data_IF_936723335232
#
_entry.id   IF_936723335232
#
_cell.length_a   1.000
_cell.length_b   1.000
_cell.length_c   1.000
_cell.angle_alpha   90.00
_cell.angle_beta   90.00
_cell.angle_gamma   90.00
#
_symmetry.space_group_name_H-M   'P 1'
#
loop_
_entity.id
_entity.type
_entity.pdbx_description
1 polymer ?
#
# COMPACT_ATOMS: atom_id res chain seq x y z
N UNK A 1 4.77 -7.85 -8.70
CA UNK A 1 4.22 -6.64 -8.62
C UNK A 1 3.92 -6.83 -7.23
N UNK A 2 4.25 -5.77 -6.39
CA UNK A 2 3.76 -5.25 -4.94
C UNK A 2 2.19 -4.84 -5.00
N UNK A 3 0.97 -4.69 -3.72
CA UNK A 3 0.24 -4.70 -3.72
C UNK A 3 0.09 -2.99 -3.85
N UNK A 4 1.51 -2.46 -3.53
CA UNK A 4 1.33 -0.33 -3.41
C UNK A 4 1.77 0.10 -4.99
N UNK A 5 2.22 -1.02 -5.55
CA UNK A 5 2.82 -0.65 -7.22
C UNK A 5 0.95 -1.10 -7.94
N UNK A 6 0.22 -2.47 -6.97
CA UNK A 6 -1.14 -2.53 -8.04
C UNK A 6 -1.89 -1.20 -8.25
N UNK A 7 -2.39 -0.62 -7.00
CA UNK A 7 -2.91 0.57 -6.96
C UNK A 7 -2.30 1.65 -7.34
N UNK A 8 -1.15 2.13 -7.67
CA UNK A 8 -0.37 3.10 -8.51
C UNK A 8 -0.62 2.86 -9.73
N UNK A 9 -0.64 1.74 -10.45
CA UNK A 9 -1.09 1.41 -11.96
C UNK A 9 -2.45 1.72 -11.62
N UNK A 10 -3.31 0.85 -11.09
CA UNK A 10 -4.71 1.28 -10.93
C UNK A 10 -5.01 2.95 -11.04
N UNK A 11 -4.65 3.70 -10.30
CA UNK A 11 -4.74 5.06 -10.15
C UNK A 11 -4.03 6.06 -11.90
N UNK A 12 -3.57 5.09 -12.70
CA UNK A 12 -3.06 5.64 -14.09
C UNK A 12 -4.21 5.26 -14.87
N UNK A 13 -4.96 4.56 -14.87
CA UNK A 13 -6.13 4.13 -15.85
C UNK A 13 -7.37 5.12 -14.94
N UNK A 14 -7.36 5.03 -13.68
CA UNK A 14 -8.38 6.27 -13.35
C UNK A 14 -8.29 7.70 -14.22
N UNK A 15 -7.13 7.91 -13.77
CA UNK A 15 -6.90 9.21 -14.19
C UNK A 15 -6.66 9.39 -15.99
N UNK A 16 -6.38 8.25 -17.18
CA UNK A 16 -6.76 7.94 -18.22
C UNK A 16 -7.96 7.66 -18.57
N UNK A 17 -9.13 7.43 -18.19
CA UNK A 17 -10.21 6.44 -18.20
C UNK A 17 -11.90 7.46 -17.69
N UNK A 18 -11.36 8.37 -16.88
CA UNK A 18 -12.09 8.97 -15.62
C UNK A 18 -13.14 7.86 -15.01
N UNK A 19 -12.37 6.89 -14.45
CA UNK A 19 -12.79 6.15 -13.47
C UNK A 19 -12.19 5.85 -11.88
N UNK A 20 -13.12 5.38 -11.10
CA UNK A 20 -12.03 4.96 -9.67
C UNK A 20 -11.92 3.51 -9.68
N UNK A 21 -11.27 3.39 -8.80
CA UNK A 21 -11.14 1.68 -8.17
C UNK A 21 -10.83 1.62 -6.93
N UNK A 22 -11.45 0.95 -6.37
CA UNK A 22 -10.93 0.20 -4.89
C UNK A 22 -10.34 -1.03 -4.81
N UNK A 23 -9.27 -0.76 -4.54
CA UNK A 23 -8.59 -2.42 -4.04
C UNK A 23 -8.79 -2.86 -2.14
N UNK A 24 -9.49 -3.93 -2.04
CA UNK A 24 -9.49 -4.35 -0.41
C UNK A 24 -8.58 -5.91 -0.73
N UNK A 25 -8.22 -5.77 0.50
CA UNK A 25 -7.52 -7.20 0.55
C UNK A 25 -7.94 -7.86 2.02
N UNK A 26 -8.16 -9.27 1.66
CA UNK A 26 -8.48 -10.23 2.65
C UNK A 26 -7.48 -11.18 3.09
N UNK A 27 -7.70 -11.79 3.68
CA UNK A 27 -6.73 -13.10 4.55
C UNK A 27 -6.80 -14.12 2.57
N UNK A 28 -7.20 -14.39 2.34
CA UNK A 28 -7.15 -14.88 1.09
C UNK A 28 -7.19 -14.53 -0.21
N UNK A 29 -7.55 -13.43 -0.48
CA UNK A 29 -8.08 -13.06 -1.67
C UNK A 29 -7.24 -10.99 -1.63
N UNK A 30 -7.53 -10.66 -2.90
CA UNK A 30 -7.32 -9.25 -3.02
C UNK A 30 -8.59 -8.73 -3.75
N UNK A 31 -9.38 -8.30 -4.14
CA UNK A 31 -11.00 -7.86 -4.46
C UNK A 31 -10.86 -6.99 -4.94
N UNK A 32 -10.67 -6.35 -6.41
CA UNK A 32 -10.54 -5.07 -6.89
C UNK A 32 -12.21 -4.55 -7.59
N UNK A 33 -12.55 -3.19 -6.99
CA UNK A 33 -13.81 -2.44 -7.60
C UNK A 33 -13.84 -1.52 -8.63
N UNK A 34 -14.50 -1.52 -9.06
CA UNK A 34 -15.21 -0.17 -9.74
C UNK A 34 -16.27 0.40 -8.83
N UNK A 35 -15.48 1.46 -8.57
CA UNK A 35 -16.33 2.71 -7.59
C UNK A 35 -17.80 3.32 -8.81
N UNK A 36 -19.23 2.86 -8.49
CA UNK A 36 -20.21 3.50 -8.92
C UNK A 36 -20.73 5.00 -8.11
N UNK A 37 -20.94 5.97 -9.23
CA UNK A 37 -21.45 6.89 -8.47
C UNK A 37 -22.64 6.84 -7.23
N UNK A 38 -22.12 7.76 -6.15
CA UNK A 38 -23.17 8.09 -5.11
C UNK A 38 -24.24 7.21 -4.58
N UNK A 39 -24.75 6.10 -5.55
CA UNK A 39 -25.86 5.59 -5.31
C UNK A 39 -26.17 4.53 -6.01
N UNK A 40 -24.87 3.94 -6.25
CA UNK A 40 -25.06 1.98 -6.90
C UNK A 40 -23.67 1.83 -6.07
N UNK A 41 -23.78 0.81 -6.14
CA UNK A 41 -22.97 -0.13 -5.25
C UNK A 41 -21.72 -0.51 -6.13
N UNK A 42 -20.75 -0.17 -5.14
CA UNK A 42 -19.34 -0.43 -5.81
C UNK A 42 -19.24 -2.44 -6.94
N UNK A 43 -18.85 -1.80 -8.05
CA UNK A 43 -18.81 -2.99 -8.89
C UNK A 43 -17.87 -4.16 -8.26
N UNK A 44 -17.35 -5.53 -8.13
CA UNK A 44 -16.20 -6.13 -7.89
C UNK A 44 -16.06 -6.33 -9.67
N UNK A 45 -14.65 -5.96 -9.65
CA UNK A 45 -14.37 -6.36 -11.39
C UNK A 45 -13.58 -7.98 -11.13
N UNK A 46 -12.48 -8.01 -10.46
CA UNK A 46 -11.64 -9.18 -10.68
C UNK A 46 -11.46 -9.31 -8.72
N UNK A 47 -10.68 -10.72 -8.59
CA UNK A 47 -10.44 -10.81 -7.58
C UNK A 47 -8.97 -12.10 -7.50
N UNK A 48 -8.21 -11.45 -6.64
CA UNK A 48 -7.07 -12.26 -7.13
C UNK A 48 -6.53 -12.93 -6.05
N UNK A 49 -6.28 -14.33 -6.11
CA UNK A 49 -6.01 -15.19 -4.72
C UNK A 49 -5.14 -14.91 -4.39
N UNK A 50 -4.72 -14.99 -2.69
CA UNK A 50 -3.27 -14.31 -1.87
C UNK A 50 -2.22 -15.97 -1.86
N UNK A 51 -2.97 -16.52 -1.75
CA UNK A 51 -2.43 -17.83 -1.65
C UNK A 51 -1.72 -19.19 -2.43
N UNK A 52 -2.48 -18.69 -3.50
CA UNK A 52 -2.02 -19.22 -4.95
C UNK A 52 -1.36 -18.06 -6.23
N UNK A 53 -0.20 -18.43 -6.65
CA UNK A 53 0.12 -17.63 -7.43
C UNK A 53 -0.60 -18.27 -9.01
N UNK A 54 -1.11 -17.25 -10.03
CA UNK A 54 -1.72 -17.41 -11.21
C UNK A 54 -2.91 -17.70 -10.91
N UNK A 55 -3.49 -17.43 -9.89
CA UNK A 55 -5.28 -17.99 -9.41
C UNK A 55 -5.79 -16.32 -9.43
N UNK A 56 -6.62 -15.76 -10.22
CA UNK A 56 -7.67 -14.96 -10.34
C UNK A 56 -8.88 -15.14 -10.86
N UNK A 57 -9.71 -14.33 -11.22
CA UNK A 57 -11.12 -14.54 -11.62
C UNK A 57 -11.43 -12.97 -12.05
N UNK A 58 -12.26 -13.07 -12.90
CA UNK A 58 -13.16 -11.98 -13.10
C UNK A 58 -14.49 -11.98 -12.83
N UNK A 59 -15.24 -11.01 -12.44
CA UNK A 59 -16.66 -10.82 -12.54
C UNK A 59 -16.92 -10.60 -13.79
N UNK A 60 -17.30 -11.69 -14.53
CA UNK A 60 -17.33 -11.60 -16.18
C UNK A 60 -18.58 -10.76 -16.38
N UNK A 61 -19.86 -10.48 -15.28
CA UNK A 61 -20.46 -9.33 -16.12
C UNK A 61 -19.90 -7.69 -15.96
N UNK A 62 -19.49 -7.23 -14.91
CA UNK A 62 -18.84 -6.43 -14.78
C UNK A 62 -17.91 -5.97 -14.87
N UNK A 63 -17.04 -6.82 -15.65
CA UNK A 63 -15.56 -6.66 -16.17
C UNK A 63 -15.83 -6.39 -17.85
N UNK A 64 -16.91 -7.48 -18.05
CA UNK A 64 -17.57 -7.33 -19.85
C UNK A 64 -17.94 -5.72 -19.64
N UNK A 65 -18.45 -5.19 -18.66
CA UNK A 65 -19.14 -3.72 -18.71
C UNK A 65 -18.44 -2.70 -19.33
N UNK A 66 -16.85 -2.92 -19.59
CA UNK A 66 -16.07 -1.65 -19.80
C UNK A 66 -15.71 -1.95 -21.06
N UNK A 67 -14.83 -0.89 -21.05
CA UNK A 67 -14.21 -0.62 -22.79
C UNK A 67 -13.74 -1.97 -23.16
N UNK A 68 -13.32 -2.00 -24.56
CA UNK A 68 -12.25 -3.28 -24.80
C UNK A 68 -10.91 -3.14 -24.11
N UNK A 69 -10.13 -1.57 -24.51
CA UNK A 69 -8.99 -1.09 -24.25
C UNK A 69 -8.86 -1.26 -22.93
N UNK A 70 -9.83 -0.58 -22.45
CA UNK A 70 -9.96 -1.09 -20.80
C UNK A 70 -9.92 -2.06 -19.83
N UNK A 71 -10.47 -3.13 -20.46
CA UNK A 71 -10.26 -4.25 -20.45
C UNK A 71 -8.72 -5.05 -20.32
N UNK A 72 -8.46 -4.96 -21.97
CA UNK A 72 -7.10 -4.95 -22.26
C UNK A 72 -6.26 -4.98 -20.74
N UNK A 73 -6.39 -3.57 -20.73
CA UNK A 73 -5.02 -2.64 -19.60
C UNK A 73 -5.00 -3.44 -18.47
N UNK A 74 -6.49 -3.63 -18.06
CA UNK A 74 -7.01 -3.86 -16.03
C UNK A 74 -6.34 -5.83 -16.31
N UNK A 75 -6.51 -6.39 -17.53
CA UNK A 75 -6.49 -7.81 -17.24
C UNK A 75 -5.17 -8.02 -17.40
N UNK A 76 -4.45 -7.08 -18.50
CA UNK A 76 -2.24 -7.00 -18.23
C UNK A 76 -2.09 -7.04 -16.76
N UNK A 77 -2.47 -5.98 -15.68
CA UNK A 77 -2.40 -5.50 -14.53
C UNK A 77 -2.64 -6.74 -13.58
N UNK A 78 -3.90 -7.11 -13.83
CA UNK A 78 -4.38 -8.07 -12.83
C UNK A 78 -3.60 -9.62 -13.22
N UNK A 79 -3.28 -9.73 -13.95
CA UNK A 79 -1.72 -11.38 -14.70
C UNK A 79 -0.86 -11.22 -14.22
N UNK A 80 -0.61 -9.94 -13.82
CA UNK A 80 0.91 -9.76 -13.68
C UNK A 80 1.06 -9.76 -11.93
N UNK A 81 -0.03 -9.33 -11.57
CA UNK A 81 -0.16 -9.12 -9.77
C UNK A 81 -0.39 -10.29 -9.56
N UNK A 82 -1.29 -11.06 -9.84
CA UNK A 82 -1.15 -12.80 -9.81
C UNK A 82 -0.36 -13.53 -9.98
N UNK A 83 0.48 -13.34 -10.92
CA UNK A 83 1.75 -13.97 -11.50
C UNK A 83 2.94 -13.72 -10.37
N UNK A 84 2.99 -12.87 -9.40
CA UNK A 84 3.31 -12.57 -8.54
C UNK A 84 3.75 -13.37 -7.54
N UNK A 85 4.51 -14.36 -6.53
CA UNK A 85 4.34 -14.85 -5.43
C UNK A 85 4.04 -14.61 -4.23
N UNK A 86 3.06 -14.88 -3.51
CA UNK A 86 2.41 -14.05 -2.90
C UNK A 86 2.91 -13.80 -1.78
N UNK A 87 4.19 -13.94 -1.72
CA UNK A 87 5.09 -13.86 -0.69
C UNK A 87 5.98 -12.31 -0.88
N UNK A 88 6.11 -11.79 -2.30
CA UNK A 88 6.27 -10.77 -3.05
C UNK A 88 4.95 -9.52 -3.21
N UNK A 89 3.91 -9.54 -3.08
CA UNK A 89 2.48 -9.05 -2.79
C UNK A 89 2.78 -8.16 -1.99
N UNK A 90 3.02 -8.41 -0.66
CA UNK A 90 3.22 -7.54 0.54
C UNK A 90 4.06 -6.66 0.33
N UNK A 91 3.15 -5.48 1.07
CA UNK A 91 3.93 -4.00 1.28
C UNK A 91 5.33 -3.97 1.82
N UNK A 92 6.24 -3.88 1.36
CA UNK A 92 7.48 -3.07 2.50
C UNK A 92 7.30 -3.02 3.66
N UNK A 93 7.32 -3.88 4.90
CA UNK A 93 7.40 -3.60 6.09
C UNK A 93 7.77 -2.07 6.33
N UNK A 94 7.06 -0.97 6.85
CA UNK A 94 7.27 0.07 7.47
C UNK A 94 7.61 0.46 8.89
N UNK A 95 8.91 0.37 9.38
CA UNK A 95 9.31 1.36 10.14
C UNK A 95 9.04 2.68 10.92
N UNK A 96 9.02 3.13 12.00
CA UNK A 96 8.96 4.16 12.81
C UNK A 96 9.98 4.27 14.13
N UNK A 97 10.99 5.16 14.91
CA UNK A 97 11.61 4.80 15.62
C UNK A 97 11.10 5.68 16.66
N UNK A 98 10.17 5.77 17.86
CA UNK A 98 10.14 6.56 18.79
C UNK A 98 11.69 6.60 19.67
N UNK A 99 11.71 7.61 20.26
CA UNK A 99 12.94 7.85 21.28
C UNK A 99 12.05 7.90 22.47
N UNK A 100 12.30 6.99 23.06
CA UNK A 100 11.93 6.77 24.49
C UNK A 100 12.56 7.47 25.30
N UNK A 101 11.44 8.23 26.42
CA UNK A 101 11.97 9.11 27.33
C UNK A 101 11.45 10.60 26.71
N UNK A 102 11.30 10.56 24.98
CA UNK A 102 11.27 11.80 24.85
C UNK A 102 9.51 12.16 24.34
N UNK A 103 9.17 12.53 25.30
CA UNK A 103 7.51 13.11 25.01
C UNK A 103 7.31 14.26 25.03
N UNK A 104 6.53 15.44 24.35
CA UNK A 104 6.57 16.54 24.78
C UNK A 104 5.48 16.90 25.66
N UNK A 105 5.60 18.29 26.21
CA UNK A 105 4.97 19.26 26.97
C UNK A 105 3.03 18.41 27.45
N UNK A 106 2.89 18.24 25.77
CA UNK A 106 1.36 18.09 25.63
C UNK A 106 1.15 16.44 25.96
N UNK A 107 2.22 15.34 26.03
CA UNK A 107 2.08 13.68 25.95
C UNK A 107 2.61 12.91 24.26
N UNK A 108 2.76 14.27 23.26
CA UNK A 108 2.98 13.25 22.13
C UNK A 108 4.36 13.03 22.03
N UNK A 109 4.78 11.67 21.64
CA UNK A 109 5.58 10.79 21.41
C UNK A 109 6.31 11.38 20.19
N UNK A 110 7.81 11.79 20.35
CA UNK A 110 9.01 11.93 19.79
C UNK A 110 9.28 11.07 19.03
N UNK A 111 9.53 11.20 17.50
CA UNK A 111 10.19 10.19 16.60
C UNK A 111 11.75 10.32 16.46
N UNK A 112 12.39 9.60 15.65
CA UNK A 112 13.86 9.89 15.06
C UNK A 112 13.10 10.30 13.61
N UNK A 113 13.68 11.36 13.22
CA UNK A 113 13.14 12.62 11.89
C UNK A 113 14.46 12.57 11.04
N UNK A 114 14.67 12.04 9.64
CA UNK A 114 16.13 12.60 9.29
C UNK A 114 15.26 13.70 7.67
N UNK A 115 16.27 14.54 7.46
CA UNK A 115 16.18 15.66 6.90
C UNK A 115 17.68 16.16 6.76
N UNK A 116 17.86 16.75 5.23
CA UNK A 116 19.02 17.35 4.92
C UNK A 116 20.40 16.67 5.67
N UNK A 117 20.61 15.21 5.95
CA UNK A 117 21.70 14.74 5.96
C UNK A 117 21.53 14.68 7.90
N UNK A 118 20.64 15.46 8.15
CA UNK A 118 20.58 15.29 10.02
C UNK A 118 19.35 14.18 10.68
N UNK A 119 19.68 14.16 11.58
CA UNK A 119 18.77 13.30 12.46
C UNK A 119 18.06 14.00 13.20
N UNK A 120 16.74 14.42 13.75
CA UNK A 120 16.54 15.21 14.63
C UNK A 120 15.30 14.25 15.52
N UNK A 121 14.38 14.98 16.97
CA UNK A 121 13.54 14.16 17.50
C UNK A 121 12.53 15.35 16.53
N UNK A 122 11.15 14.63 16.43
CA UNK A 122 10.13 15.41 15.75
C UNK A 122 8.67 14.93 16.43
N UNK A 123 7.61 14.75 16.59
CA UNK A 123 6.16 14.78 16.66
C UNK A 123 5.83 14.02 15.37
N UNK A 124 5.14 13.11 15.34
CA UNK A 124 4.44 12.78 14.16
C UNK A 124 4.24 13.60 12.97
N UNK A 125 4.69 13.63 11.94
CA UNK A 125 4.32 14.77 10.65
C UNK A 125 4.43 13.85 9.61
N UNK A 126 3.82 13.47 8.71
CA UNK A 126 3.82 12.70 8.01
C UNK A 126 4.62 13.21 6.08
N UNK A 127 4.78 14.94 6.59
CA UNK A 127 5.53 15.40 5.21
C UNK A 127 7.27 15.29 6.16
N UNK A 128 7.15 14.56 7.44
CA UNK A 128 8.92 14.51 7.22
C UNK A 128 9.12 12.91 7.05
N UNK A 129 10.43 12.53 6.42
CA UNK A 129 10.97 11.54 6.83
C UNK A 129 11.26 10.83 8.16
N UNK A 130 10.00 10.02 8.56
CA UNK A 130 10.19 9.08 10.17
C UNK A 130 9.71 8.01 9.93
N UNK A 131 9.50 6.96 8.39
CA UNK A 131 9.30 6.48 8.64
C UNK A 131 10.18 5.41 7.67
N UNK A 132 10.84 3.93 7.80
CA UNK A 132 11.90 3.60 6.94
C UNK A 132 11.26 2.09 6.68
N UNK A 133 11.68 1.78 5.33
CA UNK A 133 11.86 0.63 5.21
C UNK A 133 12.89 -0.56 5.39
N UNK A 134 12.39 -1.52 6.26
CA UNK A 134 13.49 -2.40 6.68
C UNK A 134 15.29 -2.04 6.11
N UNK A 135 15.27 -2.40 5.20
CA UNK A 135 16.62 -2.26 3.85
C UNK A 135 16.98 -0.83 4.53
N UNK A 136 16.56 0.05 5.09
CA UNK A 136 16.88 1.36 4.98
C UNK A 136 17.19 1.64 6.69
N UNK A 137 16.89 0.84 7.52
CA UNK A 137 17.16 0.75 8.96
C UNK A 137 18.81 0.90 9.32
N UNK A 138 19.65 0.66 8.22
CA UNK A 138 20.88 -0.01 8.25
C UNK A 138 21.49 1.54 8.33
N UNK A 139 20.98 2.72 7.50
CA UNK A 139 21.62 4.03 7.37
C UNK A 139 21.03 5.07 9.14
N UNK A 140 20.52 4.58 10.08
CA UNK A 140 19.87 5.00 10.94
C UNK A 140 21.03 4.96 11.90
N UNK A 141 21.19 5.85 12.64
CA UNK A 141 22.38 5.85 14.00
C UNK A 141 22.37 4.78 14.53
N UNK A 142 23.13 3.66 15.06
CA UNK A 142 23.35 2.43 15.66
C UNK A 142 22.40 2.42 16.76
N UNK A 143 22.78 3.84 17.81
CA UNK A 143 22.11 3.62 19.43
C UNK A 143 20.48 3.22 19.30
N UNK A 144 20.10 3.98 17.60
CA UNK A 144 18.66 3.99 17.51
C UNK A 144 17.71 3.47 17.48
N UNK A 145 18.66 2.15 16.05
CA UNK A 145 18.15 1.18 15.43
C UNK A 145 17.24 -0.02 16.47
N UNK A 146 17.59 -0.21 17.34
CA UNK A 146 16.72 -1.03 18.49
C UNK A 146 15.78 -0.69 18.77
N UNK A 147 15.34 0.76 18.73
CA UNK A 147 14.03 1.36 19.32
C UNK A 147 13.00 1.05 17.52
N UNK A 148 13.62 0.71 16.67
CA UNK A 148 12.73 0.67 15.61
C UNK A 148 11.25 -0.51 15.45
N UNK A 149 10.18 0.08 15.37
CA UNK A 149 9.12 -0.66 15.47
C UNK A 149 8.13 -0.59 14.28
N UNK A 150 7.56 -1.29 13.85
CA UNK A 150 6.71 -1.84 12.78
C UNK A 150 5.31 -1.02 13.11
N UNK A 151 5.31 -0.18 11.63
CA UNK A 151 4.12 1.16 12.14
C UNK A 151 2.70 0.84 12.32
N UNK A 152 2.69 -0.47 12.04
CA UNK A 152 1.08 -1.50 11.87
C UNK A 152 0.79 -1.59 13.73
N UNK A 153 2.06 -1.48 13.98
CA UNK A 153 2.04 -2.09 15.98
C UNK A 153 1.51 -0.47 16.61
N UNK A 154 1.45 0.61 16.13
CA UNK A 154 2.13 1.70 16.27
C UNK A 154 0.83 3.01 16.35
N UNK A 155 -0.36 2.40 15.11
CA UNK A 155 -1.71 3.12 14.97
C UNK A 155 -2.28 1.87 15.95
#
# INVERSE_FOLDING_TARGET
MRIDELVKRLEKIEKKHNLHFKVRKYIFETEIFMVADEDLKDLMIARIYERKANALETMYVNFLSLEDDIRAELLDIFVEYAKTPPDEREEEKRFIVPLPGLVTTDGEQQYLTHKEEHFFACRRNKDLRQTWKEKHLKYIPEEYRKYAVELSSVE
#
